data_IF_000655755000
#
_entry.id   IF_000655755000
#
_cell.length_a   1.000
_cell.length_b   1.000
_cell.length_c   1.000
_cell.angle_alpha   90.00
_cell.angle_beta   90.00
_cell.angle_gamma   90.00
#
_symmetry.space_group_name_H-M   'P 1'
#
loop_
_entity.id
_entity.type
_entity.pdbx_description
1 polymer ?
#
# COMPACT_ATOMS: atom_id res chain seq x y z
N UNK A 1 -36.40 -5.05 -11.21
CA UNK A 1 -35.59 -4.62 -10.03
C UNK A 1 -33.92 -4.61 -10.15
N UNK A 2 -32.86 -3.81 -9.99
CA UNK A 2 -31.93 -3.89 -10.93
C UNK A 2 -30.74 -3.75 -9.23
N UNK A 3 -30.60 -5.00 -8.82
CA UNK A 3 -29.61 -4.74 -7.54
C UNK A 3 -27.88 -3.71 -8.42
N UNK A 4 -28.05 -2.86 -7.54
CA UNK A 4 -26.56 -2.26 -7.96
C UNK A 4 -25.79 -2.41 -6.52
N UNK A 5 -24.94 -3.23 -7.68
CA UNK A 5 -23.55 -3.55 -6.70
C UNK A 5 -22.28 -2.29 -6.36
N UNK A 6 -22.72 -2.34 -4.81
CA UNK A 6 -22.27 -1.12 -4.10
C UNK A 6 -20.94 -1.60 -3.77
N UNK A 7 -19.54 -1.10 -5.10
CA UNK A 7 -18.08 -1.54 -4.83
C UNK A 7 -17.70 -0.63 -3.75
N UNK A 8 -17.37 -1.40 -2.34
CA UNK A 8 -16.74 -0.47 -1.75
C UNK A 8 -15.01 -0.45 -1.73
N UNK A 9 -14.37 0.66 -1.84
CA UNK A 9 -12.78 0.87 -2.41
C UNK A 9 -12.54 1.46 -0.51
N UNK A 10 -11.73 0.83 -0.08
CA UNK A 10 -10.75 0.98 0.92
C UNK A 10 -9.65 1.75 0.41
N UNK A 11 -9.02 3.04 0.73
CA UNK A 11 -8.12 4.40 0.41
C UNK A 11 -6.96 3.75 1.61
N UNK A 12 -7.27 3.83 2.88
CA UNK A 12 -6.30 3.85 3.65
C UNK A 12 -7.22 3.02 4.93
N UNK A 13 -6.37 2.58 5.83
CA UNK A 13 -5.81 1.49 7.43
C UNK A 13 -5.34 2.45 8.20
N UNK A 14 -5.73 3.15 9.17
CA UNK A 14 -4.73 4.19 10.29
C UNK A 14 -5.18 3.08 11.63
N UNK A 15 -4.16 3.07 12.04
CA UNK A 15 -4.19 2.53 13.82
C UNK A 15 -2.80 3.27 14.58
N UNK A 16 -3.30 4.15 15.51
CA UNK A 16 -2.10 5.43 15.94
C UNK A 16 -1.17 5.73 15.15
N UNK A 17 -0.09 5.52 15.02
CA UNK A 17 1.32 5.43 14.31
C UNK A 17 1.41 4.83 12.86
N UNK A 18 0.37 3.59 13.17
CA UNK A 18 0.64 3.22 11.67
C UNK A 18 -0.79 3.10 10.66
N UNK A 19 0.21 2.90 9.36
CA UNK A 19 -0.67 3.39 8.34
C UNK A 19 -0.43 1.95 7.52
N UNK A 20 -1.50 1.31 6.47
CA UNK A 20 -1.69 0.88 4.86
C UNK A 20 -2.66 1.29 4.20
N UNK A 21 -2.00 1.88 3.28
CA UNK A 21 -2.75 2.20 1.96
C UNK A 21 -2.56 0.52 0.72
N UNK A 22 -3.75 -0.04 0.63
CA UNK A 22 -3.76 -0.51 -0.79
C UNK A 22 -3.90 0.46 -2.05
N UNK A 23 -3.66 -0.61 -3.11
CA UNK A 23 -4.13 0.49 -4.49
C UNK A 23 -3.78 -0.38 -5.34
N UNK A 24 -4.87 -0.61 -6.37
CA UNK A 24 -5.06 -1.25 -7.71
C UNK A 24 -4.06 -1.34 -8.55
N UNK A 25 -2.74 -0.21 -8.30
CA UNK A 25 -1.67 0.02 -9.31
C UNK A 25 -0.13 0.39 -8.73
N UNK A 26 0.79 0.18 -9.40
CA UNK A 26 1.76 0.78 -8.74
C UNK A 26 1.72 1.98 -8.51
N UNK A 27 1.11 2.87 -10.12
CA UNK A 27 1.35 4.14 -9.91
C UNK A 27 -0.05 5.05 -9.23
N UNK A 28 -1.23 4.07 -8.24
CA UNK A 28 -2.27 4.96 -7.88
C UNK A 28 -1.41 4.55 -6.28
N UNK A 29 -0.23 3.34 -6.08
CA UNK A 29 0.42 3.55 -5.04
C UNK A 29 1.24 4.56 -4.52
N UNK A 30 2.15 5.12 -5.72
CA UNK A 30 3.00 6.34 -6.02
C UNK A 30 2.70 7.44 -5.72
N UNK A 31 1.06 7.50 -5.97
CA UNK A 31 0.63 8.56 -6.21
C UNK A 31 0.11 8.89 -4.81
N UNK A 32 -0.55 7.45 -4.24
CA UNK A 32 -0.61 7.72 -2.51
C UNK A 32 0.62 8.41 -1.58
N UNK A 33 1.32 7.44 -1.80
CA UNK A 33 2.44 7.77 -0.98
C UNK A 33 3.38 9.36 -1.03
N UNK A 34 3.09 10.15 -2.06
CA UNK A 34 3.80 11.07 -2.30
C UNK A 34 2.83 12.32 -1.93
N UNK A 35 1.30 11.94 -1.78
CA UNK A 35 0.19 12.49 -1.11
C UNK A 35 -0.03 12.57 0.37
N UNK A 36 0.61 11.17 0.77
CA UNK A 36 0.97 10.96 2.19
C UNK A 36 2.28 12.19 3.40
N UNK A 37 3.63 11.70 2.06
CA UNK A 37 4.50 12.22 2.37
C UNK A 37 4.34 13.57 2.44
N UNK A 38 3.65 14.43 1.58
CA UNK A 38 3.68 15.67 1.70
C UNK A 38 2.46 16.60 2.48
N UNK A 39 1.45 15.78 3.12
CA UNK A 39 0.59 15.61 3.98
C UNK A 39 1.65 15.63 5.32
N UNK A 40 2.10 14.68 5.65
CA UNK A 40 2.73 14.44 7.11
C UNK A 40 3.86 15.67 7.21
N UNK A 41 4.63 16.01 6.39
CA UNK A 41 5.46 17.26 5.98
C UNK A 41 4.98 18.38 6.60
N UNK A 42 3.55 18.51 5.88
CA UNK A 42 2.95 19.98 6.44
C UNK A 42 2.40 19.68 7.88
N UNK A 43 2.51 18.59 8.69
CA UNK A 43 2.83 18.58 9.82
C UNK A 43 3.64 18.27 10.84
N UNK A 44 4.98 18.48 9.95
CA UNK A 44 6.06 18.62 10.83
C UNK A 44 6.51 17.20 10.89
N UNK A 45 6.15 15.83 10.37
CA UNK A 45 6.30 14.53 10.83
C UNK A 45 7.10 13.98 9.20
N UNK A 46 7.75 13.09 9.70
CA UNK A 46 8.44 12.44 8.50
C UNK A 46 8.05 10.66 8.23
N UNK A 47 8.08 10.62 7.00
CA UNK A 47 7.65 8.77 6.77
C UNK A 47 9.03 8.32 7.31
N UNK A 48 8.95 7.14 8.16
CA UNK A 48 9.73 6.13 8.07
C UNK A 48 10.18 5.33 7.13
N UNK A 49 11.07 5.73 6.07
CA UNK A 49 11.27 5.04 5.04
C UNK A 49 11.20 3.33 5.46
N UNK A 50 12.55 3.23 6.29
CA UNK A 50 13.22 2.13 6.53
C UNK A 50 11.93 0.80 7.04
N UNK A 51 10.54 1.83 7.72
CA UNK A 51 9.88 0.78 7.95
C UNK A 51 8.44 0.56 6.91
N UNK A 52 8.89 1.63 6.40
CA UNK A 52 7.66 1.28 5.55
C UNK A 52 8.01 0.22 3.95
N UNK A 53 6.82 -0.55 4.24
CA UNK A 53 7.26 -1.89 3.25
C UNK A 53 6.35 -1.58 2.19
N UNK A 54 6.43 -2.60 1.14
CA UNK A 54 5.24 -3.12 0.03
C UNK A 54 5.14 -4.16 -0.14
N UNK A 55 3.99 -4.55 -0.58
CA UNK A 55 3.65 -5.97 -1.16
C UNK A 55 3.34 -5.62 -2.46
N UNK A 56 3.82 -6.76 -3.37
CA UNK A 56 2.99 -6.69 -4.26
C UNK A 56 2.27 -8.15 -4.73
N UNK A 57 1.08 -7.77 -4.97
CA UNK A 57 -0.20 -8.91 -5.03
C UNK A 57 -0.28 -8.95 -6.62
N UNK A 58 -0.01 -9.94 -7.55
CA UNK A 58 0.06 -10.30 -8.66
C UNK A 58 -1.46 -10.42 -8.74
N UNK A 59 -2.17 -10.87 -9.68
CA UNK A 59 -3.39 -11.88 -10.41
C UNK A 59 -3.44 -13.07 -10.23
N UNK A 60 -4.10 -14.47 -9.68
CA UNK A 60 -3.53 -15.24 -10.32
C UNK A 60 -2.94 -16.13 -11.75
N UNK A 61 -1.89 -16.38 -11.08
CA UNK A 61 -1.52 -16.85 -12.63
C UNK A 61 -0.68 -15.56 -13.29
N UNK A 62 -0.63 -14.52 -12.76
CA UNK A 62 0.14 -13.31 -13.59
C UNK A 62 1.52 -13.11 -12.77
N UNK A 63 2.93 -12.40 -13.35
CA UNK A 63 3.78 -12.40 -13.03
C UNK A 63 3.84 -10.57 -13.08
N UNK A 64 4.25 -10.31 -11.41
CA UNK A 64 4.31 -8.75 -11.43
C UNK A 64 5.88 -8.57 -10.94
N UNK A 65 6.41 -7.68 -11.74
CA UNK A 65 7.95 -7.08 -11.34
C UNK A 65 7.27 -6.32 -10.46
N UNK A 66 8.28 -5.98 -9.37
CA UNK A 66 8.36 -5.56 -8.42
C UNK A 66 8.11 -3.92 -8.05
N UNK A 67 6.56 -3.51 -7.86
CA UNK A 67 6.80 -2.53 -7.72
C UNK A 67 7.93 -1.02 -7.36
N UNK A 68 8.42 -0.30 -8.26
CA UNK A 68 9.42 0.59 -7.43
C UNK A 68 8.89 1.91 -7.18
N UNK A 69 8.22 1.82 -5.53
CA UNK A 69 8.01 2.47 -5.22
C UNK A 69 8.99 3.61 -4.24
N UNK A 70 9.32 4.83 -4.40
CA UNK A 70 9.91 5.72 -3.73
C UNK A 70 9.18 6.52 -2.79
N UNK A 71 9.80 7.16 -1.70
CA UNK A 71 9.50 8.78 -0.98
C UNK A 71 10.71 9.37 -0.86
N UNK A 72 10.64 10.53 -1.25
CA UNK A 72 11.97 11.27 -1.01
C UNK A 72 12.84 11.49 -1.90
N UNK A 73 12.49 10.19 -3.06
CA UNK A 73 13.33 9.53 -3.87
C UNK A 73 14.13 8.28 -3.54
N UNK A 74 13.90 8.01 -2.38
CA UNK A 74 14.80 6.62 -1.73
C UNK A 74 13.45 5.80 -1.96
N UNK A 75 14.09 4.27 -2.57
CA UNK A 75 13.15 3.64 -2.95
C UNK A 75 12.71 2.73 -1.63
N UNK A 76 11.50 1.89 -1.19
CA UNK A 76 10.86 1.81 -0.43
C UNK A 76 11.07 0.19 -0.52
N UNK A 77 11.30 -0.69 0.17
CA UNK A 77 11.67 -2.18 0.00
C UNK A 77 10.35 -3.08 -0.23
N UNK A 78 10.40 -3.78 -0.89
CA UNK A 78 9.15 -4.73 -1.36
C UNK A 78 9.59 -6.24 -0.88
N UNK A 79 8.12 -6.57 0.01
CA UNK A 79 8.53 -7.94 0.97
C UNK A 79 7.41 -8.65 0.00
N UNK A 80 8.06 -10.27 0.73
CA UNK A 80 7.12 -11.21 0.18
C UNK A 80 5.92 -11.65 1.27
N UNK A 81 5.68 -11.15 2.45
CA UNK A 81 4.69 -11.37 3.47
C UNK A 81 4.70 -9.73 4.39
N UNK A 82 3.58 -9.03 4.35
CA UNK A 82 3.23 -8.00 4.82
C UNK A 82 2.62 -8.28 6.56
N UNK A 83 3.42 -7.56 7.53
CA UNK A 83 2.84 -7.73 8.75
C UNK A 83 2.31 -6.22 9.18
N UNK A 84 0.75 -6.19 9.11
CA UNK A 84 -0.08 -5.17 9.67
C UNK A 84 -0.50 -5.48 10.67
N UNK A 85 0.14 -4.68 12.37
CA UNK A 85 -0.85 -5.10 13.62
C UNK A 85 -0.89 -6.46 14.37
N UNK A 86 0.25 -7.42 13.24
CA UNK A 86 0.38 -8.52 14.17
C UNK A 86 -0.87 -9.71 13.30
N UNK A 87 -1.07 -8.93 12.39
CA UNK A 87 -2.11 -10.21 10.74
C UNK A 87 -1.11 -10.02 9.86
N UNK A 88 -0.64 -11.41 8.95
CA UNK A 88 0.16 -11.31 7.95
C UNK A 88 -0.80 -11.56 6.48
N UNK A 89 -0.51 -11.00 6.07
CA UNK A 89 -1.13 -10.59 4.95
C UNK A 89 0.63 -11.70 3.46
N UNK A 90 0.48 -12.75 2.96
CA UNK A 90 0.93 -13.23 2.19
C UNK A 90 0.80 -12.73 0.65
N UNK A 91 1.99 -12.71 0.13
CA UNK A 91 1.80 -12.56 -1.56
C UNK A 91 1.17 -13.82 -2.11
N UNK A 92 0.49 -14.81 -1.61
CA UNK A 92 0.09 -16.30 -2.14
C UNK A 92 -1.29 -15.90 -1.67
N UNK A 93 -2.13 -14.94 -0.48
CA UNK A 93 -3.60 -15.10 -0.53
C UNK A 93 -4.37 -14.05 -1.36
N UNK A 94 -4.74 -14.94 -2.44
CA UNK A 94 -4.95 -13.62 -3.61
C UNK A 94 -6.56 -12.78 -2.62
N UNK A 95 -6.45 -11.83 -3.21
CA UNK A 95 -7.89 -11.04 -2.33
C UNK A 95 -8.17 -10.82 -3.86
N UNK A 96 -9.08 -11.46 -4.41
CA UNK A 96 -9.83 -10.90 -5.57
C UNK A 96 -11.00 -11.94 -5.38
#
# INVERSE_FOLDING_TARGET
SYIRNLVLQVSELQYADDNAAPASSAEDLQTSMNNFSRAYQTFGLKVNIAKTKVLAQPAPRTSLDGPNITIDNQSIEVVEDFCYLGSFLPSNCWIW
#
